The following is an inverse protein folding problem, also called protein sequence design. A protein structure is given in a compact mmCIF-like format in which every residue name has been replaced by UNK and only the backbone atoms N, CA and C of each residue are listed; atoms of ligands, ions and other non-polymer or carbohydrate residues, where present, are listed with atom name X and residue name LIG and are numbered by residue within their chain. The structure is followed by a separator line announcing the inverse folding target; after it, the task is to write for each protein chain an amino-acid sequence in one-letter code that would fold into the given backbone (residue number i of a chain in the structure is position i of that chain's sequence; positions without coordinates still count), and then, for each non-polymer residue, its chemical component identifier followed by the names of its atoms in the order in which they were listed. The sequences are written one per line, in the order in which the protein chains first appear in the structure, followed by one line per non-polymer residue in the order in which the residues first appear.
data_IF_394621582870
#
_entry.id   IF_394621582870
#
_cell.length_a   1.000
_cell.length_b   1.000
_cell.length_c   1.000
_cell.angle_alpha   90.00
_cell.angle_beta   90.00
_cell.angle_gamma   90.00
#
_symmetry.space_group_name_H-M   'P 1'
#
loop_
_entity.id
_entity.type
_entity.pdbx_description
1 polymer ?
#
# COMPACT_ATOMS: atom_id res chain seq x y z
N UNK A 1 44.29 -23.08 71.83
CA UNK A 1 43.74 -23.72 71.13
C UNK A 1 42.64 -22.87 70.70
N UNK A 2 42.62 -22.40 69.75
CA UNK A 2 41.61 -21.04 69.29
C UNK A 2 42.12 -20.59 67.56
N UNK A 3 42.69 -21.22 66.98
CA UNK A 3 42.87 -21.03 65.67
C UNK A 3 42.05 -21.96 64.33
N UNK A 4 40.96 -23.33 64.71
CA UNK A 4 41.26 -24.28 64.03
C UNK A 4 39.81 -23.77 63.60
N UNK A 5 38.89 -23.44 63.99
CA UNK A 5 37.60 -22.98 63.78
C UNK A 5 37.19 -22.13 62.75
N UNK A 6 37.86 -21.09 63.27
CA UNK A 6 38.48 -19.73 62.13
C UNK A 6 38.20 -20.00 60.96
N UNK A 7 39.31 -21.05 60.67
CA UNK A 7 39.49 -21.46 58.85
C UNK A 7 38.56 -22.74 58.20
N UNK A 8 38.30 -23.73 59.14
CA UNK A 8 36.91 -24.30 58.98
C UNK A 8 35.84 -23.53 58.05
N UNK A 9 35.43 -22.08 59.17
CA UNK A 9 34.09 -21.16 58.74
C UNK A 9 34.13 -20.28 57.43
N UNK A 10 35.93 -20.14 57.18
CA UNK A 10 36.11 -19.26 56.14
C UNK A 10 36.01 -20.30 54.73
N UNK A 11 36.31 -21.53 54.65
CA UNK A 11 36.52 -22.70 53.78
C UNK A 11 35.52 -23.09 52.96
N UNK A 12 34.03 -22.81 54.24
CA UNK A 12 33.02 -23.26 54.15
C UNK A 12 31.92 -22.06 53.37
N UNK A 13 32.05 -20.86 53.71
CA UNK A 13 31.73 -19.75 52.81
C UNK A 13 32.74 -19.51 51.54
N UNK A 14 33.77 -20.08 51.36
CA UNK A 14 34.10 -20.16 50.14
C UNK A 14 33.27 -20.86 49.40
N UNK A 15 33.28 -22.16 49.73
CA UNK A 15 32.70 -23.05 49.03
C UNK A 15 30.91 -23.06 48.87
N UNK A 16 30.14 -22.12 49.66
CA UNK A 16 28.85 -21.87 49.80
C UNK A 16 28.75 -20.62 48.58
N UNK A 17 30.01 -19.78 48.15
CA UNK A 17 29.92 -18.82 47.06
C UNK A 17 30.12 -19.36 46.14
N UNK A 18 31.49 -20.39 45.78
CA UNK A 18 31.75 -21.00 44.64
C UNK A 18 30.27 -21.83 43.77
N UNK A 19 29.61 -22.28 44.93
CA UNK A 19 28.28 -23.48 44.82
C UNK A 19 27.41 -22.63 44.08
N UNK A 20 26.82 -21.04 44.76
CA UNK A 20 26.27 -20.59 44.43
C UNK A 20 26.29 -19.58 42.59
N UNK A 21 28.02 -19.77 42.81
CA UNK A 21 28.65 -18.89 41.53
C UNK A 21 27.80 -20.23 40.46
N UNK A 22 28.47 -21.30 40.44
CA UNK A 22 28.09 -22.51 39.90
C UNK A 22 26.45 -22.71 39.35
N UNK A 23 25.91 -22.86 40.64
CA UNK A 23 24.77 -22.48 40.59
C UNK A 23 23.69 -21.68 39.11
N UNK A 24 24.53 -20.82 39.19
CA UNK A 24 23.73 -19.51 38.95
C UNK A 24 24.13 -19.81 37.36
N UNK A 25 25.65 -19.84 37.03
CA UNK A 25 25.71 -20.63 35.64
C UNK A 25 25.05 -21.24 34.96
N UNK A 26 25.44 -22.11 35.71
CA UNK A 26 24.54 -23.78 34.77
C UNK A 26 23.14 -23.63 34.67
N UNK A 27 21.90 -22.42 35.84
CA UNK A 27 20.48 -22.36 35.44
C UNK A 27 20.84 -21.26 34.60
N UNK A 28 21.74 -20.28 34.16
CA UNK A 28 22.07 -19.43 32.97
C UNK A 28 22.04 -20.05 31.79
N UNK A 29 22.96 -21.27 31.63
CA UNK A 29 23.61 -22.29 30.61
C UNK A 29 22.43 -23.49 29.97
N UNK A 30 21.31 -23.76 31.15
CA UNK A 30 20.43 -24.18 30.90
C UNK A 30 19.35 -23.70 30.65
N UNK A 31 18.93 -22.09 30.38
CA UNK A 31 18.44 -21.67 29.78
C UNK A 31 18.39 -20.72 28.70
N UNK A 32 19.88 -20.74 28.45
CA UNK A 32 20.37 -20.11 27.08
C UNK A 32 19.93 -21.58 26.46
N UNK A 33 20.63 -22.71 26.67
CA UNK A 33 20.18 -23.82 25.62
C UNK A 33 19.03 -24.18 25.36
N UNK A 34 17.39 -23.95 26.23
CA UNK A 34 16.54 -23.82 26.10
C UNK A 34 15.84 -22.92 24.92
N UNK A 35 16.37 -21.79 25.22
CA UNK A 35 16.37 -20.86 24.33
C UNK A 35 16.96 -20.78 22.78
N UNK A 36 17.52 -21.59 22.77
CA UNK A 36 18.15 -22.44 21.39
C UNK A 36 17.56 -22.99 20.93
N UNK A 37 16.65 -23.87 21.37
CA UNK A 37 16.12 -25.21 21.19
C UNK A 37 14.40 -24.83 20.58
N UNK A 38 14.16 -23.88 21.67
CA UNK A 38 12.73 -23.75 21.21
C UNK A 38 13.05 -22.61 19.66
N UNK A 39 14.01 -22.33 18.71
CA UNK A 39 14.01 -21.70 17.20
C UNK A 39 13.86 -22.83 16.14
N UNK A 40 14.52 -24.35 16.75
CA UNK A 40 14.99 -25.25 15.79
C UNK A 40 14.45 -25.98 15.43
N UNK A 41 12.57 -26.52 15.95
CA UNK A 41 12.54 -28.07 15.92
C UNK A 41 10.67 -27.59 15.48
N UNK A 42 10.65 -27.26 13.97
CA UNK A 42 9.88 -27.09 13.25
C UNK A 42 9.73 -28.40 12.15
N UNK A 43 9.34 -30.11 12.11
CA UNK A 43 9.23 -30.83 11.18
C UNK A 43 7.94 -30.62 10.17
N UNK A 44 7.97 -29.52 9.56
CA UNK A 44 6.78 -29.63 8.78
C UNK A 44 7.87 -28.28 7.57
N UNK A 45 8.72 -28.45 6.83
CA UNK A 45 8.60 -27.90 5.81
C UNK A 45 8.11 -28.14 4.28
N UNK A 46 6.88 -27.95 4.48
CA UNK A 46 6.21 -27.92 3.15
C UNK A 46 6.92 -27.39 2.01
N UNK A 47 7.25 -28.11 1.10
CA UNK A 47 7.83 -28.16 -0.08
C UNK A 47 7.10 -27.38 -1.27
N UNK A 48 6.16 -26.25 -0.67
CA UNK A 48 5.58 -24.82 -1.64
C UNK A 48 6.31 -23.81 -1.32
N UNK A 49 7.29 -23.08 -1.63
CA UNK A 49 7.96 -21.55 -0.92
C UNK A 49 6.65 -21.35 -0.30
N UNK A 50 6.31 -20.94 0.73
CA UNK A 50 4.91 -19.92 1.32
C UNK A 50 5.45 -18.52 0.69
N UNK A 51 4.85 -18.17 -0.77
CA UNK A 51 5.01 -16.88 -1.24
C UNK A 51 4.92 -15.86 -0.09
N UNK A 52 6.25 -15.23 0.00
CA UNK A 52 6.47 -14.52 1.41
C UNK A 52 5.85 -13.45 1.27
N UNK A 53 4.88 -13.14 0.32
CA UNK A 53 3.22 -12.90 0.53
C UNK A 53 2.55 -13.64 -0.44
N UNK A 54 1.20 -13.96 0.41
CA UNK A 54 0.11 -13.77 -0.16
C UNK A 54 -0.54 -12.84 -0.57
N UNK A 55 -1.09 -13.26 -1.79
CA UNK A 55 -1.92 -11.82 -2.27
C UNK A 55 -3.07 -11.64 -1.28
N UNK A 56 -3.58 -10.28 -0.85
CA UNK A 56 -4.90 -10.74 -0.36
C UNK A 56 -5.78 -10.75 -1.51
N UNK A 57 -6.43 -11.71 -1.07
CA UNK A 57 -8.14 -11.80 -1.83
C UNK A 57 -8.77 -10.49 -2.27
N UNK A 58 -8.25 -9.81 -3.29
CA UNK A 58 -8.61 -8.59 -3.99
C UNK A 58 -10.09 -8.10 -3.91
N UNK A 59 -10.98 -9.58 -4.28
CA UNK A 59 -12.21 -9.72 -4.65
C UNK A 59 -13.10 -9.60 -3.42
N UNK A 60 -12.40 -9.50 -1.87
CA UNK A 60 -12.97 -9.09 -0.73
C UNK A 60 -12.93 -7.89 -0.41
N UNK A 61 -11.95 -6.74 -1.31
CA UNK A 61 -12.18 -5.59 -1.19
C UNK A 61 -12.15 -4.80 -2.73
N UNK A 62 -12.79 -4.68 -3.13
CA UNK A 62 -12.93 -4.21 -4.77
C UNK A 62 -12.16 -2.47 -4.80
N UNK A 63 -11.50 -1.87 -5.51
CA UNK A 63 -11.25 -0.94 -5.34
C UNK A 63 -12.84 0.42 -5.30
N UNK A 64 -12.13 0.92 -3.98
CA UNK A 64 -13.41 1.93 -3.74
C UNK A 64 -13.37 3.41 -4.59
N UNK A 65 -12.78 3.52 -5.42
CA UNK A 65 -12.78 4.40 -6.62
C UNK A 65 -12.46 4.10 -8.05
N UNK A 66 -13.27 4.43 -8.98
CA UNK A 66 -12.73 4.41 -10.13
C UNK A 66 -12.41 5.98 -10.53
N UNK A 67 -11.26 6.29 -11.21
CA UNK A 67 -10.14 7.47 -11.50
C UNK A 67 -10.87 7.58 -12.91
N UNK A 68 -10.83 9.06 -13.26
CA UNK A 68 -11.47 9.74 -14.53
C UNK A 68 -10.52 11.08 -14.67
N UNK A 69 -9.79 11.12 -15.70
CA UNK A 69 -9.23 12.85 -16.28
C UNK A 69 -10.12 13.41 -16.99
N UNK A 70 -10.39 14.51 -16.37
CA UNK A 70 -11.47 15.36 -17.05
C UNK A 70 -10.75 16.66 -17.53
N UNK A 71 -10.08 17.05 -19.23
CA UNK A 71 -9.54 17.70 -20.00
C UNK A 71 -10.59 18.73 -20.88
N UNK A 72 -10.15 19.43 -21.82
CA UNK A 72 -10.84 19.93 -22.44
C UNK A 72 -11.56 19.46 -23.64
N UNK A 73 -12.58 19.24 -23.64
CA UNK A 73 -14.53 18.62 -23.70
C UNK A 73 -13.74 17.03 -23.85
N UNK A 74 -13.32 16.76 -23.22
CA UNK A 74 -13.01 14.65 -22.96
C UNK A 74 -13.26 14.38 -21.46
N UNK A 75 -13.73 13.57 -20.80
CA UNK A 75 -13.96 12.19 -19.92
C UNK A 75 -13.33 11.43 -20.23
N UNK A 76 -12.03 10.81 -19.44
CA UNK A 76 -11.51 9.55 -19.92
C UNK A 76 -11.52 9.00 -18.98
N UNK A 77 -11.90 7.37 -18.40
CA UNK A 77 -11.65 6.69 -17.51
C UNK A 77 -10.23 6.47 -17.35
N UNK A 78 -9.38 6.52 -16.49
CA UNK A 78 -8.27 5.95 -16.34
C UNK A 78 -8.21 4.40 -16.61
N UNK A 79 -7.19 3.88 -17.54
CA UNK A 79 -6.78 2.78 -17.86
C UNK A 79 -5.68 2.19 -16.18
N UNK A 80 -5.93 2.11 -15.27
CA UNK A 80 -5.07 1.73 -14.38
C UNK A 80 -4.22 -0.02 -14.75
N UNK A 81 -5.26 -0.96 -15.08
CA UNK A 81 -4.95 -1.81 -15.78
C UNK A 81 -4.08 -2.27 -16.49
N UNK A 82 -4.11 -1.21 -17.55
CA UNK A 82 -2.47 -1.05 -18.78
C UNK A 82 -1.28 -0.70 -17.85
N UNK A 83 -1.07 0.09 -16.97
CA UNK A 83 -0.12 -0.01 -16.00
C UNK A 83 0.46 -1.15 -15.29
N UNK A 84 -0.34 -1.86 -14.37
CA UNK A 84 -0.31 -3.03 -14.34
C UNK A 84 0.16 -3.96 -15.08
N UNK A 85 -0.72 -4.04 -15.85
CA UNK A 85 -0.12 -4.93 -16.91
C UNK A 85 1.32 -5.13 -17.76
N UNK A 86 1.90 -3.57 -17.67
CA UNK A 86 2.95 -3.30 -18.16
C UNK A 86 4.12 -3.50 -17.27
N UNK A 87 4.23 -3.11 -15.81
CA UNK A 87 4.73 -3.87 -14.66
C UNK A 87 4.98 -5.24 -14.53
N UNK A 88 3.83 -5.73 -14.76
CA UNK A 88 4.27 -7.33 -14.49
C UNK A 88 4.61 -7.87 -16.05
N UNK A 89 4.88 -6.97 -16.82
CA UNK A 89 5.64 -7.54 -18.32
C UNK A 89 7.39 -7.83 -17.81
N UNK A 90 7.32 -6.13 -17.13
CA UNK A 90 8.71 -5.45 -16.22
C UNK A 90 8.90 -5.58 -15.08
N UNK A 91 8.64 -6.46 -14.41
CA UNK A 91 9.05 -5.99 -12.86
C UNK A 91 10.24 -5.40 -12.65
N UNK A 92 11.00 -5.40 -13.17
CA UNK A 92 12.54 -4.56 -12.93
C UNK A 92 12.05 -3.12 -13.79
N UNK A 93 11.17 -2.87 -14.37
CA UNK A 93 11.08 -1.52 -14.99
C UNK A 93 10.87 -0.31 -13.58
N UNK A 94 11.28 0.66 -13.97
CA UNK A 94 10.95 1.65 -12.85
C UNK A 94 10.17 2.87 -13.48
N UNK A 95 9.67 2.33 -14.82
CA UNK A 95 8.88 3.56 -15.43
C UNK A 95 8.38 3.07 -16.92
N UNK A 96 7.25 3.37 -17.76
CA UNK A 96 6.97 3.06 -18.65
C UNK A 96 5.55 3.90 -19.24
N UNK A 97 5.19 3.38 -20.44
CA UNK A 97 4.69 4.19 -21.05
C UNK A 97 2.77 3.60 -21.22
N UNK A 98 1.45 3.95 -21.36
CA UNK A 98 0.64 3.61 -21.43
C UNK A 98 0.19 4.48 -22.88
N UNK A 99 -1.28 4.10 -22.87
CA UNK A 99 -1.89 4.93 -24.32
C UNK A 99 -2.62 6.54 -23.79
N UNK A 100 -2.63 6.56 -22.25
CA UNK A 100 -3.26 7.48 -21.55
C UNK A 100 -2.08 8.98 -20.96
N UNK A 101 -0.39 8.27 -21.08
CA UNK A 101 0.62 8.71 -20.10
C UNK A 101 2.08 7.36 -19.94
N UNK A 102 2.39 8.43 -18.92
CA UNK A 102 3.64 7.60 -18.78
C UNK A 102 3.75 7.62 -17.21
N UNK A 103 4.18 6.51 -16.64
CA UNK A 103 3.81 6.00 -15.18
C UNK A 103 5.67 6.46 -14.65
N UNK A 104 6.19 6.27 -13.63
CA UNK A 104 7.16 6.35 -13.19
C UNK A 104 6.81 5.67 -11.47
N UNK A 105 7.77 4.30 -11.28
CA UNK A 105 7.51 3.70 -10.15
C UNK A 105 8.85 4.57 -9.26
N UNK A 106 8.11 4.67 -7.79
CA UNK A 106 8.77 5.43 -7.27
C UNK A 106 9.33 4.35 -5.67
N UNK A 107 10.44 3.47 -5.95
CA UNK A 107 10.90 2.69 -4.73
C UNK A 107 10.85 3.15 -3.43
N UNK A 108 10.25 2.30 -2.23
CA UNK A 108 10.50 2.58 -0.92
C UNK A 108 11.76 2.84 -0.85
N UNK A 109 12.37 4.11 -0.15
CA UNK A 109 14.27 4.15 0.01
C UNK A 109 13.89 3.22 1.66
N UNK A 110 13.07 2.90 2.26
CA UNK A 110 13.07 1.72 3.39
C UNK A 110 12.57 0.52 2.82
N UNK A 111 13.83 -0.25 2.51
CA UNK A 111 13.10 -2.01 2.33
C UNK A 111 12.57 -2.81 3.86
N UNK A 112 12.65 -2.22 4.67
CA UNK A 112 12.97 -2.93 5.74
C UNK A 112 11.40 -3.14 6.74
N UNK A 113 10.32 -2.29 6.31
CA UNK A 113 9.10 -2.38 7.12
C UNK A 113 8.13 -3.93 6.31
N UNK A 114 7.23 -3.82 7.50
CA UNK A 114 6.32 -5.10 7.18
C UNK A 114 4.61 -4.41 6.33
N UNK A 115 5.29 -3.71 6.13
CA UNK A 115 4.13 -2.46 5.10
C UNK A 115 4.52 -2.12 3.61
N UNK A 116 3.55 -2.58 2.77
CA UNK A 116 3.79 -2.58 1.28
C UNK A 116 3.68 -1.11 1.31
N UNK A 117 4.68 -0.18 1.04
CA UNK A 117 4.76 0.78 0.98
C UNK A 117 4.83 1.12 -0.70
N UNK A 118 4.05 1.10 -2.20
CA UNK A 118 4.39 1.82 -2.92
C UNK A 118 4.05 3.33 -4.00
N UNK A 119 4.49 3.99 -4.21
CA UNK A 119 4.65 5.25 -4.90
C UNK A 119 4.87 4.89 -6.63
N UNK A 120 3.77 5.39 -6.93
CA UNK A 120 3.57 5.56 -8.58
C UNK A 120 3.54 7.22 -9.16
N UNK A 121 4.48 7.64 -9.62
CA UNK A 121 3.80 8.91 -10.70
C UNK A 121 2.84 8.75 -11.75
N UNK A 122 2.33 9.52 -12.52
CA UNK A 122 1.69 9.31 -13.53
C UNK A 122 1.53 10.80 -14.05
N UNK A 123 2.33 10.52 -15.39
CA UNK A 123 2.01 12.09 -16.14
C UNK A 123 0.85 11.73 -17.49
N UNK A 124 0.23 12.58 -17.30
CA UNK A 124 -1.37 12.24 -18.45
C UNK A 124 -0.54 12.77 -19.37
N UNK A 125 -0.72 11.70 -20.71
CA UNK A 125 -0.50 12.38 -21.81
C UNK A 125 -1.86 12.95 -22.40
N UNK A 126 -1.85 14.24 -22.29
CA UNK A 126 -3.35 15.56 -22.56
C UNK A 126 -3.63 15.36 -23.96
N UNK A 127 -2.72 14.80 -25.24
CA UNK A 127 -2.93 14.85 -26.66
C UNK A 127 -3.04 13.42 -26.54
N UNK A 128 -2.70 11.76 -26.15
CA UNK A 128 -3.20 11.14 -26.61
C UNK A 128 -4.99 11.04 -26.30
N UNK A 129 -4.95 11.53 -24.87
CA UNK A 129 -6.72 11.46 -24.82
C UNK A 129 -7.36 12.41 -25.40
N UNK A 130 -7.27 13.23 -25.66
CA UNK A 130 -7.98 14.34 -26.79
C UNK A 130 -8.02 13.30 -27.94
N UNK A 131 -7.17 12.71 -28.74
CA UNK A 131 -6.39 11.91 -29.74
C UNK A 131 -8.05 10.41 -29.82
N UNK A 132 -8.11 10.09 -28.55
CA UNK A 132 -8.52 8.31 -28.43
C UNK A 132 -10.00 8.70 -28.19
N UNK A 133 -10.60 9.79 -26.63
CA UNK A 133 -11.36 9.76 -26.22
C UNK A 133 -12.51 10.99 -26.82
N UNK A 134 -13.77 10.21 -27.43
CA UNK A 134 -15.01 11.20 -27.88
C UNK A 134 -15.49 12.26 -27.14
N UNK A 135 -15.12 13.32 -27.48
CA UNK A 135 -16.58 14.70 -27.45
C UNK A 135 -17.29 14.46 -26.35
N UNK A 136 -17.13 14.42 -24.97
CA UNK A 136 -17.99 14.95 -23.88
C UNK A 136 -18.75 16.23 -23.95
N UNK A 137 -20.02 16.25 -24.42
CA UNK A 137 -21.02 16.97 -24.52
C UNK A 137 -21.95 17.02 -24.12
N UNK A 138 -22.79 17.73 -23.02
CA UNK A 138 -24.05 17.73 -22.42
C UNK A 138 -24.89 16.64 -22.97
N UNK A 139 -25.38 16.56 -23.85
CA UNK A 139 -26.03 15.50 -24.31
C UNK A 139 -25.60 13.98 -23.86
N UNK A 140 -24.30 13.80 -23.46
CA UNK A 140 -24.17 12.26 -22.80
C UNK A 140 -24.05 12.57 -21.49
N UNK A 141 -23.99 13.58 -20.96
CA UNK A 141 -24.44 13.45 -19.46
C UNK A 141 -25.28 12.47 -18.79
N UNK A 142 -26.84 12.26 -19.13
CA UNK A 142 -27.74 11.32 -18.62
C UNK A 142 -27.33 9.85 -19.07
N UNK A 143 -26.28 9.67 -20.00
CA UNK A 143 -25.93 8.40 -20.41
C UNK A 143 -24.40 8.19 -19.47
N UNK A 144 -23.75 9.06 -19.27
CA UNK A 144 -22.18 8.45 -18.37
C UNK A 144 -22.99 8.73 -17.06
N UNK A 145 -23.61 9.89 -16.78
CA UNK A 145 -23.97 9.38 -15.43
C UNK A 145 -25.03 7.76 -14.64
N UNK A 146 -26.29 7.65 -16.10
CA UNK A 146 -26.77 6.02 -15.48
C UNK A 146 -25.41 4.66 -15.59
N UNK A 147 -24.36 5.05 -16.20
CA UNK A 147 -23.43 4.05 -16.03
C UNK A 147 -22.54 4.26 -14.82
N UNK A 148 -22.37 5.25 -14.19
CA UNK A 148 -21.45 5.78 -12.75
C UNK A 148 -22.93 4.98 -11.65
N UNK A 149 -23.87 5.39 -11.72
CA UNK A 149 -24.53 4.51 -10.71
C UNK A 149 -24.77 3.38 -10.82
N UNK A 150 -24.78 2.80 -11.98
CA UNK A 150 -24.77 1.07 -12.41
C UNK A 150 -23.88 0.55 -11.57
N UNK A 151 -22.54 1.18 -12.24
CA UNK A 151 -21.07 0.76 -11.46
C UNK A 151 -21.22 0.67 -9.74
N UNK A 152 -21.80 1.66 -9.31
CA UNK A 152 -21.92 1.81 -8.19
C UNK A 152 -22.28 1.09 -7.08
N UNK A 153 -23.76 0.70 -7.99
CA UNK A 153 -24.92 -0.42 -7.33
C UNK A 153 -24.16 -1.66 -7.28
N UNK A 154 -23.64 -1.85 -8.04
CA UNK A 154 -22.74 -3.27 -9.04
C UNK A 154 -21.64 -3.61 -7.63
N UNK A 155 -20.69 -2.65 -7.54
CA UNK A 155 -19.66 -2.76 -6.90
C UNK A 155 -19.26 -1.55 -5.59
N UNK A 156 -19.74 -0.97 -5.61
CA UNK A 156 -19.93 0.09 -4.33
C UNK A 156 -18.28 1.26 -5.20
N UNK A 157 -18.11 1.21 -6.16
CA UNK A 157 -16.96 2.29 -6.35
C UNK A 157 -17.59 3.77 -6.41
N UNK A 158 -17.01 4.46 -6.08
CA UNK A 158 -17.34 5.88 -5.67
C UNK A 158 -16.34 6.17 -7.36
N UNK A 159 -16.87 7.46 -8.09
CA UNK A 159 -16.34 7.60 -9.12
C UNK A 159 -15.41 9.03 -8.55
N UNK A 160 -14.37 8.91 -9.22
CA UNK A 160 -13.19 10.19 -8.41
C UNK A 160 -12.45 11.04 -9.93
N UNK A 161 -12.78 11.98 -9.69
CA UNK A 161 -12.87 13.38 -11.10
C UNK A 161 -11.56 14.34 -10.78
N UNK A 162 -10.36 13.94 -11.48
CA UNK A 162 -9.24 14.55 -11.47
C UNK A 162 -8.81 15.52 -12.71
N UNK A 163 -9.39 17.02 -12.34
CA UNK A 163 -10.15 18.06 -13.16
C UNK A 163 -8.73 18.63 -13.76
N UNK A 164 -8.19 18.49 -14.94
CA UNK A 164 -7.19 19.82 -15.56
C UNK A 164 -8.41 21.04 -15.49
N UNK A 165 -7.59 22.44 -15.57
CA UNK A 165 -7.50 23.76 -15.55
C UNK A 165 -8.31 23.76 -16.75
N UNK A 166 -8.17 23.14 -17.91
CA UNK A 166 -8.84 22.83 -19.41
C UNK A 166 -10.50 22.23 -19.41
N UNK A 167 -10.29 21.26 -18.14
CA UNK A 167 -11.56 20.48 -18.18
C UNK A 167 -12.50 21.13 -17.05
N UNK A 168 -12.29 21.88 -16.31
CA UNK A 168 -13.21 22.79 -15.54
C UNK A 168 -14.44 22.93 -15.91
N UNK A 169 -14.96 24.01 -17.39
CA UNK A 169 -16.42 23.77 -18.07
C UNK A 169 -16.65 22.88 -18.16
N UNK A 170 -16.64 21.27 -18.59
CA UNK A 170 -16.99 20.64 -18.97
C UNK A 170 -17.34 19.78 -17.42
N UNK A 171 -16.41 19.88 -16.24
CA UNK A 171 -16.61 19.03 -15.50
C UNK A 171 -17.98 19.65 -14.18
N UNK A 172 -18.31 21.29 -14.43
CA UNK A 172 -19.12 21.98 -13.72
C UNK A 172 -20.28 21.38 -14.60
N UNK A 173 -20.28 21.16 -15.73
CA UNK A 173 -21.98 20.63 -16.37
C UNK A 173 -22.41 19.42 -15.97
N UNK A 174 -21.09 18.33 -15.67
CA UNK A 174 -21.67 17.10 -14.71
C UNK A 174 -21.92 17.09 -13.52
N UNK A 175 -20.98 18.08 -12.81
CA UNK A 175 -20.98 18.19 -11.43
C UNK A 175 -22.39 18.84 -11.10
N UNK A 176 -23.28 19.58 -11.67
CA UNK A 176 -24.65 19.24 -10.99
C UNK A 176 -25.23 17.99 -11.04
N UNK A 177 -25.34 17.55 -12.28
CA UNK A 177 -26.14 16.38 -12.52
C UNK A 177 -25.58 15.42 -11.53
N UNK A 178 -24.30 15.31 -11.12
CA UNK A 178 -23.83 14.66 -9.84
C UNK A 178 -24.55 14.51 -8.24
N UNK A 179 -24.61 16.07 -8.40
CA UNK A 179 -25.21 16.51 -6.86
C UNK A 179 -26.46 15.48 -6.94
N UNK A 180 -27.29 15.97 -8.06
CA UNK A 180 -28.88 16.07 -7.81
C UNK A 180 -29.08 14.29 -7.86
N UNK A 181 -28.14 13.40 -8.64
CA UNK A 181 -27.97 11.85 -9.13
C UNK A 181 -28.10 11.22 -7.29
N UNK A 182 -27.64 12.31 -6.21
CA UNK A 182 -27.18 11.38 -4.47
C UNK A 182 -26.43 10.88 -4.80
N UNK A 183 -25.16 10.54 -6.05
CA UNK A 183 -23.92 9.90 -6.30
C UNK A 183 -22.96 10.15 -5.33
N UNK A 184 -22.47 9.24 -4.40
CA UNK A 184 -21.20 9.65 -3.79
C UNK A 184 -19.98 9.78 -4.79
N UNK A 185 -19.27 11.27 -5.20
CA UNK A 185 -17.97 10.62 -5.81
C UNK A 185 -17.20 12.48 -5.20
N UNK A 186 -16.05 12.07 -5.67
CA UNK A 186 -15.18 13.33 -5.57
C UNK A 186 -14.36 13.60 -6.78
N UNK A 187 -13.91 15.35 -6.33
CA UNK A 187 -12.67 15.57 -7.30
C UNK A 187 -11.75 16.64 -6.76
N UNK A 188 -10.76 16.37 -7.68
CA UNK A 188 -10.18 17.49 -7.65
C UNK A 188 -8.92 18.21 -8.92
N UNK A 189 -8.42 19.40 -8.44
CA UNK A 189 -8.08 20.36 -9.38
C UNK A 189 -6.42 19.90 -9.44
N UNK A 190 -6.47 19.35 -10.46
CA UNK A 190 -4.68 18.76 -11.04
C UNK A 190 -4.07 20.29 -11.50
N UNK A 191 -2.85 20.83 -11.32
CA UNK A 191 -2.13 21.67 -11.61
C UNK A 191 -1.63 21.37 -13.09
N UNK A 192 -1.54 22.31 -13.79
CA UNK A 192 -0.90 22.01 -15.50
C UNK A 192 0.53 20.73 -15.20
N UNK A 193 0.93 20.17 -15.76
CA UNK A 193 1.83 19.17 -16.07
C UNK A 193 2.34 18.23 -14.34
N UNK A 194 1.09 18.56 -13.72
CA UNK A 194 1.29 18.28 -12.16
C UNK A 194 1.16 16.15 -12.32
N UNK A 195 2.66 15.13 -12.16
CA UNK A 195 1.85 13.85 -12.08
C UNK A 195 0.74 13.71 -10.87
N UNK A 196 0.34 12.95 -11.31
CA UNK A 196 -0.53 12.02 -10.16
C UNK A 196 0.14 11.59 -9.60
N UNK A 197 0.28 11.27 -7.96
CA UNK A 197 0.81 10.80 -7.14
C UNK A 197 -0.01 9.62 -6.61
N UNK A 198 -0.12 8.29 -7.29
CA UNK A 198 -0.71 6.86 -6.47
C UNK A 198 0.20 6.67 -5.62
N UNK A 199 -0.25 6.08 -4.18
CA UNK A 199 0.78 5.24 -3.42
C UNK A 199 0.24 4.59 -2.32
N UNK A 200 0.99 3.86 -1.45
CA UNK A 200 0.07 3.28 -0.02
C UNK A 200 1.24 3.52 0.65
N UNK A 201 1.04 4.86 1.75
CA UNK A 201 2.35 5.42 2.51
C UNK A 201 2.19 4.51 4.32
N UNK A 202 2.72 4.10 4.63
CA UNK A 202 2.80 3.78 6.17
C UNK A 202 2.00 4.66 7.13
N UNK A 203 2.39 6.18 7.11
CA UNK A 203 1.51 7.13 7.79
C UNK A 203 -0.08 6.86 7.94
N UNK A 204 -0.01 5.96 7.02
CA UNK A 204 -1.96 5.77 6.69
C UNK A 204 -2.39 4.60 7.82
N UNK A 205 -1.66 3.83 8.28
CA UNK A 205 -2.01 2.80 8.76
C UNK A 205 -1.53 3.42 10.26
N UNK A 206 -0.05 4.17 10.64
CA UNK A 206 0.14 4.36 11.70
C UNK A 206 -0.27 5.71 12.47
N UNK A 207 -1.30 6.22 11.46
CA UNK A 207 -1.76 8.04 12.16
C UNK A 207 -3.20 7.23 11.81
N UNK A 208 -3.88 7.37 12.74
CA UNK A 208 -5.62 7.27 12.36
C UNK A 208 -5.90 8.53 11.38
N UNK A 209 -5.41 9.45 10.39
CA UNK A 209 -5.57 10.18 9.69
C UNK A 209 -5.98 9.50 8.58
N UNK A 210 -6.84 9.80 8.41
CA UNK A 210 -7.57 9.33 6.59
C UNK A 210 -6.99 10.09 5.96
N UNK A 211 -5.72 9.56 5.18
CA UNK A 211 -5.79 9.66 3.13
C UNK A 211 -4.63 9.40 2.96
N UNK A 212 -4.59 8.94 1.40
CA UNK A 212 -4.07 8.86 0.30
C UNK A 212 -2.90 7.55 -0.25
#
# INVERSE_FOLDING_TARGET
MQNDDATDSAFLDIAANLLAIILIVTLFSLAAARHQTHSSTYPDARQQPTLRFVEPQRDLFPPFSTFFFVTDERIARWDQQAVLDALRRDPRAFSGRTAQGRYEWLPEPLITRDIDTYQLKFFVDRQAIQANEPAFTESRIPVFLASLLREYQQSRTAPVFMVDPSGMEVFVKLHDALQESGLRFRWFAQLPDEPLFLGRHPGQFTRYAIYW
#
